data_IF_251708972912
#
_entry.id   IF_251708972912
#
_cell.length_a   1.000
_cell.length_b   1.000
_cell.length_c   1.000
_cell.angle_alpha   90.00
_cell.angle_beta   90.00
_cell.angle_gamma   90.00
#
_symmetry.space_group_name_H-M   'P 1'
#
loop_
_entity.id
_entity.type
_entity.pdbx_description
1 polymer ?
#
# COMPACT_ATOMS: atom_id res chain seq x y z
N UNK A 1 1.78 17.84 -28.41
CA UNK A 1 1.29 17.90 -27.22
C UNK A 1 0.69 17.01 -26.09
N UNK A 2 -0.08 16.21 -27.26
CA UNK A 2 -0.31 14.83 -26.39
C UNK A 2 0.70 13.81 -25.86
N UNK A 3 1.97 13.59 -26.97
CA UNK A 3 2.53 12.30 -26.44
C UNK A 3 3.43 12.90 -25.27
N UNK A 4 3.78 14.37 -25.01
CA UNK A 4 4.33 15.16 -24.20
C UNK A 4 3.33 14.50 -22.27
N UNK A 5 2.34 15.03 -23.00
CA UNK A 5 1.17 14.59 -21.92
C UNK A 5 1.08 13.19 -21.01
N UNK A 6 1.00 12.20 -22.23
CA UNK A 6 1.53 11.01 -21.93
C UNK A 6 2.46 10.71 -21.51
N UNK A 7 3.59 11.48 -21.61
CA UNK A 7 5.08 10.82 -21.02
C UNK A 7 5.27 11.60 -19.39
N UNK A 8 4.49 12.71 -19.54
CA UNK A 8 4.55 13.56 -17.87
C UNK A 8 3.51 12.36 -16.83
N UNK A 9 1.97 11.61 -17.53
CA UNK A 9 1.32 11.02 -16.67
C UNK A 9 2.17 9.27 -16.31
N UNK A 10 3.11 9.05 -17.65
CA UNK A 10 3.64 7.76 -17.59
C UNK A 10 4.71 7.61 -16.19
N UNK A 11 5.27 9.05 -15.81
CA UNK A 11 6.05 9.02 -15.42
C UNK A 11 5.46 9.51 -13.92
N UNK A 12 4.65 10.25 -13.72
CA UNK A 12 3.52 10.11 -11.98
C UNK A 12 3.17 8.94 -11.81
N UNK A 13 2.85 8.04 -12.93
CA UNK A 13 2.04 7.03 -12.68
C UNK A 13 3.14 5.75 -12.03
N UNK A 14 4.39 6.01 -12.31
CA UNK A 14 5.60 5.62 -11.52
C UNK A 14 5.65 5.56 -10.12
N UNK A 15 5.69 6.89 -9.54
CA UNK A 15 5.59 7.67 -8.44
C UNK A 15 4.66 6.64 -7.57
N UNK A 16 3.56 5.92 -8.11
CA UNK A 16 2.55 5.25 -7.20
C UNK A 16 3.30 3.58 -6.92
N UNK A 17 3.96 3.24 -8.05
CA UNK A 17 4.32 1.62 -7.85
C UNK A 17 5.30 1.80 -6.90
N UNK A 18 5.35 0.24 -5.90
CA UNK A 18 6.37 0.15 -5.04
C UNK A 18 5.87 -0.80 -3.96
N UNK A 19 6.85 -1.11 -3.32
CA UNK A 19 6.57 -2.36 -2.18
C UNK A 19 6.97 -1.13 -0.71
N UNK A 20 5.83 -1.25 0.03
CA UNK A 20 6.13 -0.02 1.39
C UNK A 20 6.19 -1.29 2.39
N UNK A 21 7.65 -0.95 3.32
CA UNK A 21 8.14 -1.65 4.77
C UNK A 21 6.91 -1.06 4.94
N UNK A 22 6.42 -2.06 6.29
CA UNK A 22 5.46 -1.40 7.24
C UNK A 22 6.72 -0.24 8.28
N UNK A 23 5.97 0.94 8.67
CA UNK A 23 6.64 1.72 9.77
C UNK A 23 7.19 0.83 10.99
N UNK A 24 6.80 -0.32 11.71
CA UNK A 24 6.95 -0.88 12.78
C UNK A 24 7.61 -2.33 12.03
N UNK A 25 7.84 -2.56 11.07
CA UNK A 25 8.91 -3.85 11.03
C UNK A 25 9.95 -3.81 11.59
N UNK A 26 10.45 -4.76 12.02
CA UNK A 26 11.63 -5.04 12.71
C UNK A 26 12.82 -5.92 12.24
N UNK A 27 14.04 -5.98 11.99
CA UNK A 27 15.10 -6.85 11.05
C UNK A 27 14.72 -8.46 12.36
N UNK A 28 14.95 -8.14 13.75
CA UNK A 28 14.73 -9.63 13.99
C UNK A 28 13.11 -9.75 14.36
N UNK A 29 12.42 -9.41 13.23
CA UNK A 29 10.83 -10.38 13.41
C UNK A 29 11.30 -11.44 13.24
N UNK A 30 10.80 -12.82 13.60
CA UNK A 30 11.06 -14.01 13.12
C UNK A 30 10.29 -14.23 11.94
N UNK A 31 9.06 -14.59 11.01
CA UNK A 31 8.54 -14.19 10.30
C UNK A 31 8.00 -12.76 9.31
N UNK A 32 8.37 -13.11 8.29
CA UNK A 32 8.02 -11.89 6.95
C UNK A 32 6.73 -12.03 6.09
N UNK A 33 5.90 -10.93 5.94
CA UNK A 33 4.92 -11.17 5.40
C UNK A 33 4.72 -10.55 4.51
N UNK A 34 4.13 -10.55 2.58
CA UNK A 34 4.27 -10.05 2.01
C UNK A 34 2.46 -9.73 1.76
N UNK A 35 1.79 -8.66 2.04
CA UNK A 35 0.97 -8.39 1.77
C UNK A 35 0.44 -7.79 0.47
N UNK A 36 -1.17 -8.13 -0.12
CA UNK A 36 -0.94 -7.27 -0.88
C UNK A 36 -2.33 -6.87 -0.85
N UNK A 37 -2.56 -5.63 -1.00
CA UNK A 37 -4.24 -5.17 -1.38
C UNK A 37 -4.24 -4.36 -2.79
N UNK A 38 -5.25 -4.90 -2.89
CA UNK A 38 -5.85 -4.05 -4.65
C UNK A 38 -7.38 -3.68 -4.00
N UNK A 39 -7.33 -2.37 -4.37
CA UNK A 39 -8.49 -1.25 -4.73
C UNK A 39 -9.05 -1.51 -6.03
N UNK A 40 -10.61 -1.21 -5.48
CA UNK A 40 -11.31 -1.16 -7.15
C UNK A 40 -10.97 -0.02 -8.30
N UNK A 41 -11.81 -0.05 -9.35
CA UNK A 41 -11.40 0.76 -10.50
C UNK A 41 -12.63 1.63 -10.52
N UNK A 42 -13.97 1.68 -9.24
CA UNK A 42 -15.14 1.93 -9.64
C UNK A 42 -14.92 3.08 -8.55
N UNK A 43 -15.44 4.18 -9.21
CA UNK A 43 -15.44 5.90 -8.23
C UNK A 43 -15.69 5.74 -7.01
N UNK A 44 -14.89 5.95 -5.96
CA UNK A 44 -14.75 6.12 -5.19
C UNK A 44 -14.53 4.60 -3.68
N UNK A 45 -13.33 3.94 -4.92
CA UNK A 45 -13.26 2.22 -4.62
C UNK A 45 -11.69 2.70 -3.59
N UNK A 46 -11.23 4.09 -3.37
CA UNK A 46 -9.84 4.69 -2.68
C UNK A 46 -10.38 4.84 -1.37
N UNK A 47 -9.60 4.79 -0.42
CA UNK A 47 -9.68 5.69 0.75
C UNK A 47 -8.81 6.69 1.17
N UNK A 48 -9.25 7.58 2.09
CA UNK A 48 -7.60 8.29 2.75
C UNK A 48 -7.86 7.67 4.51
N UNK A 49 -9.11 6.90 5.04
CA UNK A 49 -8.81 6.38 6.03
C UNK A 49 -7.52 6.00 6.46
N UNK A 50 -7.12 5.62 8.08
CA UNK A 50 -6.06 4.70 8.39
C UNK A 50 -6.48 3.67 8.28
N UNK A 51 -5.94 2.46 7.64
CA UNK A 51 -6.35 1.09 7.55
C UNK A 51 -5.06 0.20 8.33
N UNK A 52 -6.03 -0.46 9.29
CA UNK A 52 -4.88 -1.31 9.91
C UNK A 52 -5.70 -2.63 9.47
N UNK A 53 -4.56 -3.67 9.96
CA UNK A 53 -4.79 -5.51 9.87
C UNK A 53 -4.16 -5.99 11.18
N UNK A 54 -5.07 -7.45 11.67
CA UNK A 54 -4.39 -8.04 12.25
C UNK A 54 -4.15 -9.25 11.54
N UNK A 55 -3.14 -10.11 12.14
CA UNK A 55 -2.60 -11.82 11.09
C UNK A 55 -3.27 -12.99 12.56
N UNK A 56 -3.95 -13.53 12.51
CA UNK A 56 -4.40 -14.09 13.37
C UNK A 56 -3.90 -16.07 12.64
N UNK A 57 -3.05 -16.59 13.70
CA UNK A 57 -2.82 -17.91 13.16
C UNK A 57 -3.68 -19.20 14.46
N UNK A 58 -3.40 -20.15 14.78
CA UNK A 58 -4.17 -20.96 15.52
C UNK A 58 -2.82 -20.87 16.47
N UNK A 59 -2.02 -20.32 17.15
CA UNK A 59 -1.37 -20.07 18.67
C UNK A 59 -1.51 -18.78 19.09
N UNK A 60 -1.25 -17.53 17.63
CA UNK A 60 -1.42 -16.56 18.37
C UNK A 60 -1.51 -15.36 17.24
N UNK A 61 -1.55 -14.11 17.61
CA UNK A 61 -1.95 -13.22 16.49
C UNK A 61 -1.01 -11.75 16.75
N UNK A 62 -1.01 -11.07 15.23
CA UNK A 62 -0.12 -9.84 15.46
C UNK A 62 -0.75 -8.79 16.25
N UNK A 63 0.33 -7.70 16.23
CA UNK A 63 -0.06 -6.78 17.00
C UNK A 63 -0.87 -5.98 16.14
N UNK A 64 -1.62 -4.55 16.26
CA UNK A 64 -2.19 -4.12 15.23
C UNK A 64 -1.23 -3.18 14.09
N UNK A 65 -0.88 -3.90 12.78
CA UNK A 65 -0.33 -3.40 12.21
C UNK A 65 -1.48 -2.20 11.03
N UNK A 66 -0.18 -1.19 10.72
CA UNK A 66 -0.88 -0.16 10.29
C UNK A 66 -0.17 0.56 8.68
N UNK A 67 -1.34 0.11 7.77
CA UNK A 67 -0.72 0.64 5.94
C UNK A 67 -0.23 1.90 6.12
N UNK A 68 0.59 2.18 5.90
CA UNK A 68 0.92 3.52 5.35
C UNK A 68 2.59 3.91 5.04
N UNK A 69 3.10 4.63 4.49
CA UNK A 69 3.59 5.42 3.27
C UNK A 69 3.88 6.58 3.81
N UNK A 70 5.18 6.87 4.67
CA UNK A 70 5.61 8.24 4.49
C UNK A 70 5.89 9.00 3.44
N UNK A 71 6.10 8.48 1.65
CA UNK A 71 6.34 9.11 0.55
C UNK A 71 5.54 8.62 -0.76
N UNK A 72 4.10 8.49 -0.04
CA UNK A 72 3.24 8.34 -1.04
C UNK A 72 2.07 8.12 -0.95
N UNK A 73 0.73 8.18 -1.32
CA UNK A 73 -0.35 8.34 -0.95
C UNK A 73 -0.77 6.98 -1.75
N UNK A 74 -1.50 6.15 -0.76
CA UNK A 74 -1.75 4.47 -0.48
C UNK A 74 -3.02 4.27 -1.01
N UNK A 75 -3.32 2.82 -0.87
CA UNK A 75 -5.24 2.60 -1.08
C UNK A 75 -5.84 3.59 -2.16
N UNK A 76 -5.56 3.96 -2.82
CA UNK A 76 -6.00 4.90 -3.99
C UNK A 76 -6.38 4.10 -5.06
N UNK A 77 -7.76 3.93 -5.70
CA UNK A 77 -8.71 3.74 -6.87
C UNK A 77 -7.71 3.37 -7.99
N UNK A 78 -7.96 1.99 -7.85
CA UNK A 78 -7.19 1.23 -8.92
C UNK A 78 -5.64 1.13 -8.95
N UNK A 79 -4.95 0.89 -7.56
CA UNK A 79 -4.33 0.56 -6.46
C UNK A 79 -4.18 -0.66 -6.44
#
# INVERSE_FOLDING_TARGET
LLIIFARYKDKKDLERLGVTPLPDNHKFDQYFYQILVFTGHRRNAGTKSRVHFIVAGEDDETQIRTFADPQRRILQRGG
#
